data_IF_598963698219
#
_entry.id   IF_598963698219
#
_cell.length_a   1.000
_cell.length_b   1.000
_cell.length_c   1.000
_cell.angle_alpha   90.00
_cell.angle_beta   90.00
_cell.angle_gamma   90.00
#
_symmetry.space_group_name_H-M   'P 1'
#
loop_
_entity.id
_entity.type
_entity.pdbx_description
1 polymer ?
#
# COMPACT_ATOMS: atom_id res chain seq x y z
N UNK A 1 20.93 1.28 22.56
CA UNK A 1 22.27 2.06 23.85
C UNK A 1 22.79 0.31 24.15
N UNK A 2 22.01 -0.84 23.98
CA UNK A 2 22.27 -2.23 24.29
C UNK A 2 23.08 -2.88 23.39
N UNK A 3 22.15 -2.95 22.01
CA UNK A 3 22.75 -3.74 20.84
C UNK A 3 21.91 -5.29 20.92
N UNK A 4 20.99 -5.54 21.67
CA UNK A 4 21.08 -6.78 21.53
C UNK A 4 19.92 -7.07 20.29
N UNK A 5 20.43 -8.33 19.61
CA UNK A 5 18.80 -8.81 18.75
C UNK A 5 17.97 -9.16 19.56
N UNK A 6 17.04 -9.10 18.37
CA UNK A 6 15.58 -9.39 18.42
C UNK A 6 15.35 -10.56 17.66
N UNK A 7 14.83 -11.15 17.67
CA UNK A 7 14.17 -12.76 17.17
C UNK A 7 12.85 -11.96 16.30
N UNK A 8 12.64 -12.59 15.06
CA UNK A 8 11.25 -12.58 14.56
C UNK A 8 10.31 -12.46 14.83
N UNK A 9 9.94 -13.07 15.47
CA UNK A 9 8.38 -13.27 16.00
C UNK A 9 8.54 -11.68 17.25
N UNK A 10 9.42 -11.43 17.84
CA UNK A 10 9.64 -10.04 18.83
C UNK A 10 9.68 -8.93 17.80
N UNK A 11 10.76 -9.24 16.56
CA UNK A 11 10.33 -8.15 15.70
C UNK A 11 8.99 -7.52 14.93
N UNK A 12 8.08 -8.44 14.91
CA UNK A 12 6.88 -8.86 14.14
C UNK A 12 5.58 -7.58 14.89
N UNK A 13 5.96 -8.46 16.70
CA UNK A 13 5.17 -7.91 17.62
C UNK A 13 5.23 -6.28 17.95
N UNK A 14 6.65 -6.13 17.53
CA UNK A 14 7.11 -4.66 18.05
C UNK A 14 6.66 -3.67 16.71
N UNK A 15 5.82 -4.45 15.17
CA UNK A 15 6.26 -3.70 14.25
C UNK A 15 7.11 -3.51 13.19
N UNK A 16 8.32 -3.79 13.81
CA UNK A 16 9.73 -3.44 12.52
C UNK A 16 10.01 -4.28 11.55
N UNK A 17 8.83 -6.04 11.38
CA UNK A 17 8.37 -6.49 10.38
C UNK A 17 7.32 -6.65 10.30
N UNK A 18 6.46 -6.95 9.10
CA UNK A 18 5.22 -6.71 9.06
C UNK A 18 4.36 -8.67 8.85
N UNK A 19 5.26 -9.08 8.76
CA UNK A 19 5.10 -10.55 8.99
C UNK A 19 6.01 -11.49 9.00
N UNK A 20 6.02 -12.68 9.89
CA UNK A 20 7.08 -13.76 9.99
C UNK A 20 6.36 -15.28 9.68
N UNK A 21 7.20 -16.22 8.64
CA UNK A 21 6.32 -16.87 8.24
C UNK A 21 7.67 -18.15 8.35
N UNK A 22 7.83 -19.69 8.53
CA UNK A 22 8.47 -20.49 7.88
C UNK A 22 10.05 -20.16 7.43
N UNK A 23 10.98 -20.22 7.16
CA UNK A 23 12.08 -19.96 6.33
C UNK A 23 11.72 -20.54 5.13
N UNK A 24 11.21 -21.97 4.85
CA UNK A 24 10.85 -22.71 3.72
C UNK A 24 9.97 -21.61 3.07
N UNK A 25 8.83 -21.05 3.55
CA UNK A 25 7.65 -20.19 2.95
C UNK A 25 7.84 -18.54 2.70
N UNK A 26 8.79 -18.44 3.32
CA UNK A 26 9.11 -17.05 2.86
C UNK A 26 8.93 -16.55 1.46
N UNK A 27 9.74 -17.17 0.61
CA UNK A 27 9.15 -16.82 -0.85
C UNK A 27 8.05 -17.06 -1.27
N UNK A 28 7.23 -17.76 -1.16
CA UNK A 28 6.05 -17.75 -1.26
C UNK A 28 5.00 -16.95 -0.98
N UNK A 29 5.23 -16.95 0.26
CA UNK A 29 4.40 -15.48 1.43
C UNK A 29 4.85 -14.38 0.68
N UNK A 30 6.27 -14.11 0.13
CA UNK A 30 6.34 -13.01 -0.26
C UNK A 30 6.01 -12.34 -1.86
N UNK A 31 5.79 -13.78 -2.38
CA UNK A 31 5.44 -13.49 -3.75
C UNK A 31 3.49 -13.86 -3.86
N UNK A 32 2.94 -13.95 -2.78
CA UNK A 32 1.29 -14.28 -2.54
C UNK A 32 1.07 -12.80 -1.93
N UNK A 33 2.11 -11.99 -1.12
CA UNK A 33 1.52 -10.94 -0.90
C UNK A 33 1.90 -9.75 -2.13
N UNK A 34 3.15 -10.11 -3.18
CA UNK A 34 3.59 -8.93 -4.27
C UNK A 34 2.16 -9.13 -5.71
N UNK A 35 1.87 -10.66 -5.52
CA UNK A 35 0.87 -10.61 -6.20
C UNK A 35 -0.23 -9.69 -5.86
N UNK A 36 -0.84 -10.04 -4.57
CA UNK A 36 -1.94 -9.50 -4.49
C UNK A 36 -2.31 -7.41 -4.48
N UNK A 37 -0.91 -7.12 -4.68
CA UNK A 37 -0.60 -5.95 -4.98
C UNK A 37 -1.07 -5.40 -6.16
N UNK A 38 0.01 -6.62 -7.13
CA UNK A 38 0.18 -6.23 -8.71
C UNK A 38 -1.85 -6.39 -8.65
N UNK A 39 -2.57 -6.83 -8.45
CA UNK A 39 -4.39 -7.23 -8.80
C UNK A 39 -4.36 -5.73 -8.60
N UNK A 40 -4.09 -4.48 -8.07
CA UNK A 40 -4.31 -3.50 -8.07
C UNK A 40 -4.00 -2.62 -9.28
N UNK A 41 -4.20 -1.26 -9.61
CA UNK A 41 -3.41 -0.19 -9.99
C UNK A 41 -2.41 0.08 -9.79
N UNK A 42 -1.11 -0.61 -10.66
CA UNK A 42 0.19 -0.03 -9.96
C UNK A 42 0.71 1.70 -9.71
N UNK A 43 -0.26 2.78 -10.92
CA UNK A 43 -0.54 3.92 -10.47
C UNK A 43 -0.94 4.74 -9.04
N UNK A 44 -2.08 3.93 -8.97
CA UNK A 44 -2.97 4.05 -7.36
C UNK A 44 -2.28 3.52 -6.17
N UNK A 45 -1.59 2.59 -6.36
CA UNK A 45 -1.13 1.69 -5.03
C UNK A 45 0.56 2.77 -5.08
N UNK A 46 1.06 3.42 -6.26
CA UNK A 46 2.42 4.04 -5.77
C UNK A 46 1.95 5.29 -5.48
N UNK A 47 1.12 6.36 -6.19
CA UNK A 47 0.63 7.70 -5.46
C UNK A 47 -0.17 6.97 -3.93
N UNK A 48 -0.50 6.45 -3.34
CA UNK A 48 -1.13 6.42 -2.14
C UNK A 48 -0.41 5.96 -1.24
N UNK A 49 1.04 4.81 -1.79
CA UNK A 49 2.18 4.97 -0.92
C UNK A 49 2.93 6.32 -0.85
N UNK A 50 3.45 6.69 -1.83
CA UNK A 50 3.85 8.39 -2.09
C UNK A 50 3.23 9.22 -0.69
N UNK A 51 1.95 9.22 -0.90
CA UNK A 51 0.90 10.10 -0.12
C UNK A 51 0.95 10.20 0.96
N UNK A 52 1.19 8.82 1.67
CA UNK A 52 1.17 8.04 3.10
C UNK A 52 2.96 8.42 3.37
N UNK A 53 3.55 8.44 2.89
CA UNK A 53 5.07 8.95 3.10
C UNK A 53 5.24 10.55 3.51
N UNK A 54 4.66 11.09 2.63
CA UNK A 54 4.62 12.40 2.65
C UNK A 54 4.14 13.16 3.67
N UNK A 55 2.39 12.63 4.41
CA UNK A 55 1.90 13.18 5.34
C UNK A 55 2.15 12.52 6.69
N UNK A 56 2.93 11.60 7.13
CA UNK A 56 3.05 11.13 8.38
C UNK A 56 4.23 12.23 9.02
N UNK A 57 4.89 13.05 8.08
CA UNK A 57 5.60 14.45 8.99
C UNK A 57 4.64 16.05 9.27
N UNK A 58 3.52 15.27 8.79
CA UNK A 58 3.17 16.80 8.52
C UNK A 58 2.37 16.83 9.48
N UNK A 59 1.87 17.67 10.24
CA UNK A 59 0.44 18.05 11.13
C UNK A 59 -0.70 17.71 10.56
N UNK A 60 -1.55 17.29 11.52
CA UNK A 60 -3.02 16.69 10.74
C UNK A 60 -3.64 17.42 10.15
N UNK A 61 -3.45 19.01 10.39
CA UNK A 61 -4.14 19.99 9.52
C UNK A 61 -3.66 19.77 8.06
N UNK A 62 -2.19 19.78 7.92
CA UNK A 62 -1.43 19.83 6.86
C UNK A 62 -1.75 18.65 5.99
N UNK A 63 -1.58 17.02 6.70
CA UNK A 63 -1.66 15.87 6.58
C UNK A 63 -3.22 15.95 5.75
N UNK A 64 -4.57 16.21 6.53
CA UNK A 64 -5.43 16.20 5.57
C UNK A 64 -5.65 17.06 3.84
N UNK A 65 -5.08 18.44 4.53
CA UNK A 65 -4.92 19.12 3.21
C UNK A 65 -4.37 18.47 2.26
N UNK A 66 -3.29 18.15 2.27
CA UNK A 66 -2.41 17.41 1.33
C UNK A 66 -3.12 15.97 0.90
N UNK A 67 -3.47 15.03 1.51
CA UNK A 67 -4.25 13.82 1.70
C UNK A 67 -5.46 13.95 0.28
N UNK A 68 -6.21 15.25 1.10
CA UNK A 68 -7.68 15.99 -0.04
C UNK A 68 -6.90 16.07 -1.09
N UNK A 69 -6.46 17.12 -1.50
CA UNK A 69 -5.45 17.51 -3.09
C UNK A 69 -5.05 16.19 -3.43
N UNK A 70 -4.18 15.22 -3.07
CA UNK A 70 -4.01 14.00 -3.88
C UNK A 70 -5.07 12.78 -4.42
N UNK A 71 -5.78 12.61 -3.15
CA UNK A 71 -7.23 11.88 -3.45
C UNK A 71 -8.39 12.31 -4.97
N UNK A 72 -8.64 13.74 -4.85
CA UNK A 72 -9.11 14.67 -5.72
C UNK A 72 -8.39 14.79 -7.09
N UNK A 73 -6.92 14.72 -7.22
CA UNK A 73 -6.31 14.45 -8.65
C UNK A 73 -6.53 13.14 -8.62
N UNK A 74 -5.81 12.17 -7.93
CA UNK A 74 -5.97 10.91 -8.32
C UNK A 74 -7.64 10.10 -8.73
N UNK A 75 -8.55 10.36 -8.01
CA UNK A 75 -9.94 10.18 -9.04
C UNK A 75 -10.24 10.84 -10.27
N UNK A 76 -9.66 11.90 -10.93
CA UNK A 76 -9.16 12.03 -12.20
C UNK A 76 -8.30 10.65 -12.96
N UNK A 77 -7.99 9.76 -12.52
CA UNK A 77 -7.26 8.63 -13.30
C UNK A 77 -7.77 7.54 -14.22
N UNK A 78 -7.50 7.72 -15.00
CA UNK A 78 -8.13 6.72 -15.75
C UNK A 78 -8.55 5.06 -15.04
N UNK A 79 -7.21 4.58 -14.02
CA UNK A 79 -7.18 3.61 -13.50
C UNK A 79 -8.22 3.67 -12.39
N UNK A 80 -8.61 5.30 -11.92
CA UNK A 80 -8.88 5.32 -10.59
C UNK A 80 -10.97 5.14 -11.14
N UNK A 81 -11.01 5.52 -12.44
CA UNK A 81 -12.07 5.68 -12.65
C UNK A 81 -12.63 4.15 -13.34
N UNK A 82 -11.55 3.58 -13.68
CA UNK A 82 -11.96 1.80 -14.37
C UNK A 82 -12.60 1.47 -12.68
N UNK A 83 -11.47 1.42 -11.76
CA UNK A 83 -11.79 0.57 -10.25
C UNK A 83 -13.52 1.17 -10.17
N UNK A 84 -13.62 2.50 -10.31
CA UNK A 84 -15.32 2.84 -9.24
C UNK A 84 -16.21 1.68 -10.37
N UNK A 85 -15.59 2.40 -11.84
CA UNK A 85 -16.96 1.79 -12.60
C UNK A 85 -17.25 0.07 -12.66
N UNK A 86 -15.82 -0.32 -12.58
CA UNK A 86 -15.44 -1.83 -12.47
C UNK A 86 -16.21 -2.31 -10.57
N UNK A 87 -15.85 -1.83 -10.02
CA UNK A 87 -16.67 -1.98 -8.53
C UNK A 87 -18.42 -2.00 -8.81
N UNK A 88 -18.90 -0.66 -9.09
CA UNK A 88 -19.95 -0.57 -9.73
C UNK A 88 -21.07 -1.79 -10.44
N UNK A 89 -19.90 -2.08 -11.57
CA UNK A 89 -20.79 -3.05 -12.43
C UNK A 89 -20.07 -4.61 -12.19
N UNK A 90 -19.58 -4.59 -10.84
CA UNK A 90 -19.20 -6.11 -10.81
C UNK A 90 -18.37 -6.82 -11.11
N UNK A 91 -17.27 -5.96 -12.28
CA UNK A 91 -16.55 -6.59 -13.13
C UNK A 91 -15.20 -6.92 -12.02
N UNK A 92 -14.13 -7.27 -12.72
CA UNK A 92 -12.54 -7.44 -12.67
C UNK A 92 -12.19 -5.98 -13.85
N UNK A 93 -11.91 -4.81 -12.88
CA UNK A 93 -10.80 -3.97 -13.46
C UNK A 93 -9.81 -3.99 -14.58
N UNK A 94 -9.87 -3.34 -15.38
CA UNK A 94 -8.72 -3.76 -16.28
C UNK A 94 -7.69 -2.48 -16.40
N UNK A 95 -6.50 -2.51 -15.38
CA UNK A 95 -5.84 -1.70 -15.02
C UNK A 95 -5.11 -1.50 -16.83
N UNK A 96 -4.76 0.26 -16.49
CA UNK A 96 -3.82 0.43 -17.82
C UNK A 96 -2.55 1.60 -17.52
N UNK A 97 -2.39 1.84 -16.01
CA UNK A 97 -1.29 2.29 -15.57
C UNK A 97 -1.52 4.12 -15.87
N UNK A 98 -2.61 4.50 -15.77
CA UNK A 98 -3.53 5.60 -16.68
C UNK A 98 -4.24 6.14 -15.43
#
# INVERSE_FOLDING_TARGET
LTGEPVDARTAAEWGLVNRVVPASELRNATLELAGRIAEASELTVGLGKQAFYSQIDLDQPKAYAYAKEVMSMNSLAADAQEGISAFLEKRKPCWTGK
#
